data_IF_908664418448
#
_entry.id   IF_908664418448
#
_cell.length_a   1.000
_cell.length_b   1.000
_cell.length_c   1.000
_cell.angle_alpha   90.00
_cell.angle_beta   90.00
_cell.angle_gamma   90.00
#
_symmetry.space_group_name_H-M   'P 1'
#
loop_
_entity.id
_entity.type
_entity.pdbx_description
1 polymer ?
#
# COMPACT_ATOMS: atom_id res chain seq x y z
N UNK A 1 -23.40 -58.79 26.51
CA UNK A 1 -23.06 -57.66 26.29
C UNK A 1 -24.15 -56.82 26.05
N UNK A 2 -23.42 -55.51 26.69
CA UNK A 2 -24.53 -54.47 26.75
C UNK A 2 -24.14 -53.88 26.50
N UNK A 3 -25.32 -53.48 24.96
CA UNK A 3 -25.37 -52.29 23.46
C UNK A 3 -24.93 -51.44 24.17
N UNK A 4 -25.87 -50.80 25.48
CA UNK A 4 -26.17 -49.47 25.58
C UNK A 4 -24.39 -49.17 26.43
N UNK A 5 -23.93 -50.30 26.53
CA UNK A 5 -22.51 -49.43 27.27
C UNK A 5 -21.46 -49.70 25.81
N UNK A 6 -21.51 -50.03 24.96
CA UNK A 6 -20.76 -50.00 23.60
C UNK A 6 -21.10 -48.24 23.02
N UNK A 7 -22.68 -48.26 23.03
CA UNK A 7 -23.12 -47.07 22.50
C UNK A 7 -22.37 -45.72 22.97
N UNK A 8 -22.91 -46.28 24.04
CA UNK A 8 -22.12 -44.76 25.00
C UNK A 8 -20.39 -44.59 25.06
N UNK A 9 -19.67 -45.42 25.15
CA UNK A 9 -18.38 -45.31 25.10
C UNK A 9 -18.24 -44.83 23.73
N UNK A 10 -18.75 -45.64 22.44
CA UNK A 10 -18.66 -45.27 21.11
C UNK A 10 -18.96 -43.00 20.81
N UNK A 11 -20.01 -43.47 21.81
CA UNK A 11 -20.23 -41.61 21.51
C UNK A 11 -19.43 -40.80 22.33
N UNK A 12 -18.90 -41.31 23.68
CA UNK A 12 -18.11 -40.72 24.25
C UNK A 12 -16.93 -39.88 23.61
N UNK A 13 -16.16 -41.59 22.59
CA UNK A 13 -15.20 -41.50 21.87
C UNK A 13 -15.24 -40.06 20.56
N UNK A 14 -16.57 -40.34 19.86
CA UNK A 14 -16.68 -39.28 19.29
C UNK A 14 -16.97 -37.46 19.69
N UNK A 15 -17.54 -37.49 20.76
CA UNK A 15 -17.61 -36.25 21.75
C UNK A 15 -15.92 -36.20 22.17
N UNK A 16 -15.56 -36.71 22.49
CA UNK A 16 -13.44 -36.38 22.53
C UNK A 16 -13.10 -36.16 21.53
N UNK A 17 -13.23 -36.74 20.45
CA UNK A 17 -12.63 -36.36 18.66
C UNK A 17 -13.15 -34.93 18.61
N UNK A 18 -14.57 -35.07 18.87
CA UNK A 18 -14.77 -33.56 18.48
C UNK A 18 -14.38 -32.16 19.27
N UNK A 19 -14.16 -32.57 20.52
CA UNK A 19 -13.36 -31.67 21.30
C UNK A 19 -12.20 -31.64 21.33
N UNK A 20 -11.82 -32.37 21.37
CA UNK A 20 -9.83 -32.61 20.60
C UNK A 20 -10.04 -31.40 19.04
N UNK A 21 -10.86 -31.01 18.54
CA UNK A 21 -11.06 -30.87 17.07
C UNK A 21 -11.58 -29.40 17.56
N UNK A 22 -12.32 -29.12 18.68
CA UNK A 22 -12.67 -27.73 19.25
C UNK A 22 -12.80 -27.29 20.52
N UNK A 23 -10.92 -27.82 21.49
CA UNK A 23 -10.06 -26.67 21.89
C UNK A 23 -9.27 -26.37 21.47
N UNK A 24 -10.04 -25.38 20.45
CA UNK A 24 -9.36 -24.16 19.96
C UNK A 24 -10.94 -23.04 20.52
N UNK A 25 -10.70 -22.38 21.35
CA UNK A 25 -11.84 -21.56 21.98
C UNK A 25 -11.81 -20.27 21.25
N UNK A 26 -12.82 -20.06 20.51
CA UNK A 26 -12.90 -19.10 19.43
C UNK A 26 -12.17 -18.00 19.37
N UNK A 27 -10.62 -17.85 19.26
CA UNK A 27 -10.22 -16.29 18.67
C UNK A 27 -10.18 -16.64 17.25
N UNK A 28 -11.05 -14.86 17.15
CA UNK A 28 -11.18 -14.37 15.87
C UNK A 28 -9.90 -14.78 15.46
N UNK A 29 -9.92 -15.44 13.78
CA UNK A 29 -8.78 -15.75 13.29
C UNK A 29 -7.96 -14.38 13.25
N UNK A 30 -6.68 -14.09 13.87
CA UNK A 30 -6.20 -13.09 13.93
C UNK A 30 -5.71 -13.11 12.93
N UNK A 31 -5.42 -11.47 11.82
CA UNK A 31 -4.95 -11.75 10.80
C UNK A 31 -3.42 -12.21 10.49
N UNK A 32 -2.69 -12.82 10.01
CA UNK A 32 -1.72 -13.20 9.67
C UNK A 32 -0.97 -11.96 8.92
N UNK A 33 0.26 -11.40 8.85
CA UNK A 33 1.10 -10.77 8.84
C UNK A 33 2.34 -11.70 8.27
N UNK A 34 3.32 -11.24 7.17
CA UNK A 34 4.52 -12.07 7.27
C UNK A 34 5.83 -11.00 7.02
N UNK A 35 6.37 -10.98 7.80
CA UNK A 35 7.21 -10.20 8.11
C UNK A 35 8.89 -10.98 7.60
N UNK A 36 10.03 -9.67 6.69
CA UNK A 36 11.01 -9.95 6.56
C UNK A 36 12.24 -9.38 6.89
N UNK A 37 13.32 -10.03 7.62
CA UNK A 37 14.12 -9.67 8.64
C UNK A 37 14.20 -9.52 9.84
N UNK A 38 15.36 -9.23 10.64
CA UNK A 38 15.73 -9.80 12.06
C UNK A 38 14.69 -8.22 12.49
N UNK A 39 14.21 -7.69 12.16
CA UNK A 39 13.27 -6.74 12.88
C UNK A 39 12.19 -6.58 12.98
N UNK A 40 11.45 -7.63 14.20
CA UNK A 40 9.90 -7.78 14.43
C UNK A 40 9.35 -6.05 14.82
N UNK A 41 8.08 -5.96 13.84
CA UNK A 41 7.21 -4.91 14.01
C UNK A 41 6.32 -5.34 14.45
N UNK A 42 5.52 -4.63 15.84
CA UNK A 42 4.31 -5.52 16.03
C UNK A 42 3.10 -4.48 16.01
N UNK A 43 2.36 -4.97 14.50
CA UNK A 43 0.81 -4.39 14.30
C UNK A 43 -0.53 -4.60 15.17
N UNK A 44 -0.96 -3.78 15.40
CA UNK A 44 -2.06 -3.93 16.29
C UNK A 44 -3.30 -4.85 15.49
N UNK A 45 -3.76 -5.85 16.03
CA UNK A 45 -4.78 -6.99 15.24
C UNK A 45 -3.93 -8.03 14.30
N UNK A 46 -2.45 -8.02 14.20
CA UNK A 46 -2.17 -9.13 13.49
C UNK A 46 -1.22 -9.94 14.35
N UNK A 47 -0.92 -10.83 13.41
CA UNK A 47 0.04 -12.20 14.40
C UNK A 47 1.13 -12.01 13.48
N UNK A 48 2.30 -11.26 13.55
CA UNK A 48 3.61 -11.05 13.15
C UNK A 48 3.95 -12.63 12.75
N UNK A 49 4.51 -13.25 11.76
CA UNK A 49 5.38 -14.76 11.27
C UNK A 49 6.37 -14.21 10.41
N UNK A 50 7.55 -14.74 10.99
CA UNK A 50 8.96 -14.33 10.90
C UNK A 50 8.91 -15.53 9.29
N UNK A 51 9.29 -14.85 7.94
CA UNK A 51 9.63 -16.01 6.65
C UNK A 51 10.08 -17.03 7.29
N UNK A 52 11.55 -16.80 7.80
CA UNK A 52 12.56 -17.86 8.35
C UNK A 52 11.99 -18.92 8.74
N UNK A 53 10.78 -18.86 9.40
CA UNK A 53 10.16 -19.83 10.69
C UNK A 53 9.12 -20.87 9.78
N UNK A 54 8.96 -19.84 7.94
CA UNK A 54 7.91 -20.91 7.90
C UNK A 54 9.02 -22.48 6.95
N UNK A 55 8.27 -23.50 7.14
CA UNK A 55 8.34 -24.58 6.53
C UNK A 55 7.98 -24.90 4.92
N UNK A 56 7.22 -24.48 4.77
CA UNK A 56 6.62 -23.80 2.86
C UNK A 56 6.87 -22.31 2.47
N UNK A 57 7.98 -22.15 2.18
CA UNK A 57 8.59 -21.21 1.47
C UNK A 57 7.64 -20.55 0.09
N UNK A 58 6.62 -20.78 -0.41
CA UNK A 58 6.13 -20.49 -1.27
C UNK A 58 4.39 -20.98 -0.85
N UNK A 59 3.88 -21.25 0.29
CA UNK A 59 2.22 -20.91 0.84
C UNK A 59 2.33 -19.39 1.26
N UNK A 60 1.42 -18.69 0.94
CA UNK A 60 1.46 -17.31 1.74
C UNK A 60 0.39 -16.88 1.28
N UNK A 61 -0.73 -17.54 1.04
CA UNK A 61 -2.49 -17.58 0.92
C UNK A 61 -2.96 -16.75 2.32
N UNK A 62 -2.38 -17.63 3.87
CA UNK A 62 -3.19 -17.23 4.84
C UNK A 62 -2.44 -15.73 5.37
N UNK A 63 -1.85 -15.01 4.34
CA UNK A 63 -0.83 -13.73 5.08
C UNK A 63 -1.77 -12.87 4.39
N UNK A 64 -2.22 -12.06 4.99
CA UNK A 64 -2.67 -10.21 4.03
C UNK A 64 -1.94 -9.71 3.26
N UNK A 65 -1.09 -9.21 4.09
CA UNK A 65 0.15 -8.35 3.72
C UNK A 65 1.45 -9.16 4.10
N UNK A 66 3.15 -8.55 3.34
CA UNK A 66 4.31 -8.20 3.83
C UNK A 66 4.44 -7.65 4.00
N UNK A 67 5.63 -7.30 4.96
CA UNK A 67 6.38 -6.42 5.61
C UNK A 67 8.31 -6.53 5.29
N UNK A 68 8.47 -5.93 4.87
CA UNK A 68 10.19 -5.79 4.21
C UNK A 68 11.00 -5.09 5.35
N UNK A 69 11.43 -5.34 6.42
CA UNK A 69 11.93 -3.99 7.11
C UNK A 69 13.60 -4.15 6.58
N UNK A 70 14.22 -4.86 5.67
CA UNK A 70 15.24 -4.26 4.55
C UNK A 70 15.51 -4.76 3.46
N UNK A 71 15.96 -4.17 2.23
CA UNK A 71 16.09 -4.25 1.14
C UNK A 71 17.21 -4.01 0.75
N UNK A 72 18.05 -4.89 -0.24
CA UNK A 72 19.95 -4.90 -0.65
C UNK A 72 19.66 -4.39 -1.79
N UNK A 73 20.75 -3.33 -2.12
CA UNK A 73 21.16 -3.43 -3.36
C UNK A 73 20.92 -4.83 -4.51
N UNK A 74 21.26 -5.44 -4.24
CA UNK A 74 21.22 -6.73 -4.68
C UNK A 74 19.75 -7.35 -4.67
N UNK A 75 18.90 -7.48 -3.64
CA UNK A 75 17.63 -7.88 -3.97
C UNK A 75 16.46 -6.68 -4.45
N UNK A 76 16.85 -5.33 -4.50
CA UNK A 76 16.10 -4.48 -4.79
C UNK A 76 16.02 -4.78 -6.46
N UNK A 77 17.13 -4.72 -6.64
CA UNK A 77 17.94 -4.96 -8.51
C UNK A 77 17.03 -6.43 -8.70
N UNK A 78 16.78 -7.28 -8.28
CA UNK A 78 16.76 -8.72 -8.58
C UNK A 78 14.85 -8.59 -8.60
N UNK A 79 14.22 -7.98 -7.20
CA UNK A 79 13.02 -7.57 -7.50
C UNK A 79 12.24 -6.89 -8.62
N UNK A 80 13.26 -5.74 -8.71
CA UNK A 80 12.80 -5.29 -10.20
C UNK A 80 12.70 -6.09 -11.68
N UNK A 81 13.49 -6.98 -11.70
CA UNK A 81 13.65 -7.66 -12.71
C UNK A 81 12.87 -8.70 -12.51
N UNK A 82 11.79 -9.02 -11.25
CA UNK A 82 11.11 -10.15 -11.05
C UNK A 82 11.67 -11.76 -10.99
N UNK A 83 13.09 -10.97 -10.57
CA UNK A 83 13.82 -12.41 -10.55
C UNK A 83 14.40 -12.87 -8.59
N UNK A 84 13.67 -13.98 -8.32
CA UNK A 84 14.15 -14.33 -7.01
C UNK A 84 15.52 -14.90 -6.48
N UNK A 85 16.31 -13.92 -5.87
CA UNK A 85 17.66 -14.34 -5.32
C UNK A 85 17.85 -14.96 -4.20
N UNK A 86 16.87 -15.11 -3.24
CA UNK A 86 16.79 -15.39 -1.65
C UNK A 86 14.96 -15.62 -1.35
N UNK A 87 15.17 -16.45 -0.28
CA UNK A 87 13.02 -16.15 0.54
C UNK A 87 12.65 -15.03 -0.28
N UNK A 88 13.39 -14.52 0.86
CA UNK A 88 12.16 -12.68 0.43
C UNK A 88 12.08 -12.02 -0.36
N UNK A 89 12.80 -11.95 -1.39
CA UNK A 89 12.44 -11.70 -2.93
C UNK A 89 11.79 -13.09 -3.63
N UNK A 90 11.39 -14.25 -3.33
CA UNK A 90 10.47 -15.04 -3.61
C UNK A 90 8.74 -14.30 -3.19
N UNK A 91 8.99 -14.59 -1.79
CA UNK A 91 7.99 -13.62 -1.35
C UNK A 91 7.48 -12.32 -2.22
N UNK A 92 7.98 -11.69 -1.69
CA UNK A 92 7.86 -10.42 -2.65
C UNK A 92 7.53 -10.88 -4.16
N UNK A 93 7.84 -11.41 -4.69
CA UNK A 93 7.26 -12.01 -5.95
C UNK A 93 6.04 -11.95 -6.01
N UNK A 94 5.66 -13.40 -5.17
CA UNK A 94 4.89 -13.92 -4.54
C UNK A 94 3.13 -13.18 -4.50
N UNK A 95 3.37 -12.09 -3.34
CA UNK A 95 2.50 -11.19 -3.29
C UNK A 95 2.13 -10.11 -4.20
N UNK A 96 3.40 -9.66 -4.74
CA UNK A 96 3.03 -9.09 -6.04
C UNK A 96 2.39 -9.74 -6.89
N UNK A 97 2.65 -10.94 -7.10
CA UNK A 97 1.40 -11.84 -8.72
C UNK A 97 0.22 -12.30 -8.32
N UNK A 98 0.09 -11.96 -6.57
CA UNK A 98 -1.31 -12.24 -5.80
C UNK A 98 -2.19 -11.27 -6.10
N UNK A 99 -1.53 -10.16 -6.23
CA UNK A 99 -2.21 -8.60 -5.87
C UNK A 99 -2.17 -8.69 -4.26
N UNK A 100 -1.33 -8.81 -3.18
CA UNK A 100 -1.40 -8.52 -1.92
C UNK A 100 -0.35 -7.55 -1.80
N UNK A 101 -0.86 -6.80 -0.30
CA UNK A 101 -0.32 -6.03 -0.10
C UNK A 101 0.92 -6.06 -0.10
N UNK A 102 2.31 -5.04 -0.22
CA UNK A 102 3.79 -5.50 0.06
C UNK A 102 3.98 -3.96 0.81
N UNK A 103 4.24 -4.28 1.90
CA UNK A 103 5.19 -2.82 2.34
C UNK A 103 6.79 -3.02 2.44
N UNK A 104 7.55 -2.06 2.19
CA UNK A 104 9.00 -2.13 2.27
C UNK A 104 8.89 -0.52 3.47
N UNK A 105 9.69 -0.83 4.51
CA UNK A 105 9.99 0.22 5.35
C UNK A 105 11.29 0.65 4.65
N UNK A 106 11.28 2.63 4.50
CA UNK A 106 11.90 3.33 3.92
C UNK A 106 13.12 3.63 4.54
N UNK A 107 13.32 3.20 5.79
CA UNK A 107 14.87 3.46 6.55
C UNK A 107 15.94 2.12 6.79
N UNK A 108 14.56 0.97 6.18
CA UNK A 108 15.72 -0.16 5.36
C UNK A 108 16.27 -0.31 3.87
N UNK A 109 16.11 0.93 3.40
CA UNK A 109 16.49 0.64 1.79
C UNK A 109 18.04 1.05 1.82
N UNK A 110 18.62 -0.13 2.25
CA UNK A 110 19.91 -0.09 1.32
C UNK A 110 20.78 0.90 0.90
N UNK A 111 20.51 1.22 -0.34
CA UNK A 111 21.27 2.28 -1.16
C UNK A 111 21.01 3.49 -0.94
N UNK A 112 19.83 3.67 -0.12
CA UNK A 112 20.17 5.29 0.63
C UNK A 112 21.19 5.99 1.23
N UNK A 113 21.46 5.05 2.26
CA UNK A 113 23.05 5.20 2.76
C UNK A 113 23.65 5.74 2.19
N UNK A 114 23.78 5.24 0.82
CA UNK A 114 25.06 6.06 -0.19
C UNK A 114 25.04 7.18 -0.58
N UNK A 115 23.70 8.13 -0.39
CA UNK A 115 23.36 9.30 -1.11
C UNK A 115 24.29 10.38 -1.29
N UNK A 116 25.38 10.59 0.00
CA UNK A 116 26.33 11.40 0.18
C UNK A 116 27.32 10.88 -0.63
N UNK A 117 27.69 9.92 -0.78
CA UNK A 117 28.89 9.11 -1.45
C UNK A 117 29.03 8.90 -2.91
N UNK A 118 28.10 7.99 -3.46
CA UNK A 118 27.61 7.28 -5.01
C UNK A 118 27.99 8.57 -5.88
N UNK A 119 28.06 7.94 -6.95
CA UNK A 119 28.06 8.38 -7.98
C UNK A 119 26.86 9.11 -8.11
N UNK A 120 26.92 9.82 -9.01
CA UNK A 120 24.92 10.63 -8.62
C UNK A 120 23.93 9.87 -10.01
N UNK A 121 24.91 9.59 -11.13
CA UNK A 121 24.26 8.41 -12.24
C UNK A 121 23.87 7.62 -11.31
N UNK A 122 24.39 6.74 -11.01
CA UNK A 122 24.61 5.04 -10.21
C UNK A 122 23.46 5.03 -9.22
N UNK A 123 23.85 6.14 -8.64
CA UNK A 123 22.51 6.44 -7.16
C UNK A 123 21.34 6.48 -7.80
N UNK A 124 21.20 7.24 -9.11
CA UNK A 124 19.75 7.30 -9.77
C UNK A 124 19.26 5.93 -10.16
N UNK A 125 19.99 4.94 -10.89
CA UNK A 125 19.66 3.72 -11.12
C UNK A 125 18.59 2.99 -9.97
N UNK A 126 19.19 3.33 -8.71
CA UNK A 126 18.41 2.38 -7.50
C UNK A 126 17.43 3.38 -7.36
N UNK A 127 17.51 4.99 -7.31
CA UNK A 127 15.80 5.87 -7.20
C UNK A 127 15.12 5.46 -8.35
N UNK A 128 15.51 4.72 -9.31
CA UNK A 128 14.49 4.85 -10.46
C UNK A 128 13.65 3.25 -10.70
N UNK A 129 15.18 2.19 -9.63
CA UNK A 129 14.54 0.91 -9.19
C UNK A 129 13.28 1.12 -7.91
N UNK A 130 13.49 1.79 -7.06
CA UNK A 130 12.63 2.34 -6.13
C UNK A 130 11.24 2.72 -6.37
N UNK A 131 10.92 3.43 -7.69
CA UNK A 131 9.79 4.13 -8.45
C UNK A 131 9.03 2.47 -8.92
N UNK A 132 10.12 2.02 -9.76
CA UNK A 132 9.51 0.78 -10.29
C UNK A 132 9.05 -0.25 -9.77
N UNK A 133 9.34 -0.18 -8.50
CA UNK A 133 9.02 -1.13 -7.50
C UNK A 133 7.29 -0.52 -6.66
N UNK A 134 7.39 0.59 -6.51
CA UNK A 134 5.80 1.60 -6.29
C UNK A 134 4.90 1.17 -7.39
N UNK A 135 5.34 1.36 -8.91
CA UNK A 135 4.28 1.04 -9.78
C UNK A 135 4.23 -0.21 -9.67
N UNK A 136 5.08 -1.24 -9.27
CA UNK A 136 4.68 -2.48 -9.30
C UNK A 136 3.68 -2.79 -7.83
N UNK A 137 3.54 -1.86 -7.29
CA UNK A 137 2.52 -1.68 -5.98
C UNK A 137 2.83 -1.94 -4.60
N UNK A 138 4.22 -1.70 -4.67
CA UNK A 138 5.28 -1.91 -3.09
C UNK A 138 4.76 -0.29 -2.65
N UNK A 139 4.54 -0.20 -1.46
CA UNK A 139 4.40 0.84 -0.76
C UNK A 139 5.85 0.62 0.14
N UNK A 140 6.00 2.20 0.12
CA UNK A 140 7.21 2.05 0.81
C UNK A 140 7.40 3.76 1.73
N UNK A 141 7.27 3.04 2.94
CA UNK A 141 6.75 4.65 4.12
C UNK A 141 7.79 4.10 5.00
N UNK A 142 7.40 4.86 6.08
CA UNK A 142 8.35 4.69 7.70
C UNK A 142 7.37 3.95 8.32
N UNK A 143 8.42 3.18 9.28
CA UNK A 143 7.40 2.49 10.85
C UNK A 143 6.30 3.23 10.76
N UNK A 144 6.49 4.23 11.18
CA UNK A 144 5.21 5.42 12.05
C UNK A 144 4.34 5.57 10.95
N UNK A 145 4.34 5.43 9.79
CA UNK A 145 3.16 5.67 9.04
C UNK A 145 2.92 4.46 8.54
N UNK A 146 3.55 3.36 8.50
CA UNK A 146 2.98 2.04 8.28
C UNK A 146 1.97 1.42 9.31
N UNK A 147 2.00 2.01 10.89
CA UNK A 147 1.39 1.83 11.95
C UNK A 147 0.62 2.74 11.87
N UNK A 148 0.31 3.83 11.53
CA UNK A 148 -0.97 4.89 12.07
C UNK A 148 -2.02 4.57 10.87
N UNK A 149 -1.18 3.59 9.40
CA UNK A 149 -2.03 3.18 8.25
C UNK A 149 -3.07 2.09 9.04
N UNK A 150 -2.47 1.14 9.25
CA UNK A 150 -3.05 0.48 10.07
C UNK A 150 -4.41 0.54 10.81
N UNK A 151 -3.50 1.16 12.03
CA UNK A 151 -4.61 1.37 13.09
C UNK A 151 -5.99 2.57 12.42
N UNK A 152 -5.34 3.08 11.48
CA UNK A 152 -7.12 3.65 11.01
C UNK A 152 -7.97 2.64 10.36
N UNK A 153 -7.64 1.63 9.84
CA UNK A 153 -8.50 0.52 8.87
C UNK A 153 -9.05 0.29 9.92
N UNK A 154 -8.87 -0.19 11.10
CA UNK A 154 -9.28 -0.52 11.89
C UNK A 154 -10.77 -0.28 12.69
N UNK A 155 -10.79 1.35 12.51
CA UNK A 155 -11.65 2.13 13.02
C UNK A 155 -13.09 2.30 12.11
N UNK A 156 -12.84 1.85 10.83
CA UNK A 156 -13.47 2.08 9.74
C UNK A 156 -14.76 1.23 9.53
N UNK A 157 -14.87 0.41 10.29
CA UNK A 157 -15.96 -0.59 10.08
C UNK A 157 -17.59 -0.40 10.98
N UNK A 158 -18.19 0.28 10.27
CA UNK A 158 -19.72 0.75 10.44
C UNK A 158 -19.89 1.41 11.49
N UNK A 159 -21.38 2.43 11.29
CA UNK A 159 -22.42 2.15 10.27
C UNK A 159 -22.15 3.70 9.17
N UNK A 160 -22.96 3.50 8.40
CA UNK A 160 -22.92 4.31 6.91
C UNK A 160 -24.10 4.98 7.66
N UNK A 161 -23.84 6.67 7.40
CA UNK A 161 -25.45 7.38 7.12
C UNK A 161 -24.43 8.60 6.23
N UNK A 162 -26.52 8.43 4.92
CA UNK A 162 -25.94 9.02 4.06
C UNK A 162 -26.04 10.71 4.28
N UNK A 163 -25.30 11.37 3.39
CA UNK A 163 -26.61 12.76 2.81
C UNK A 163 -25.85 14.06 3.80
N UNK A 164 -25.76 15.05 2.57
CA UNK A 164 -25.78 16.72 2.86
C UNK A 164 -25.21 17.70 4.00
N UNK A 165 -24.33 18.22 2.94
CA UNK A 165 -24.39 19.46 2.44
C UNK A 165 -24.82 20.53 3.42
N UNK A 166 -23.56 21.61 3.37
CA UNK A 166 -23.79 22.84 3.68
C UNK A 166 -23.23 23.73 4.88
N UNK A 167 -22.14 24.49 4.54
CA UNK A 167 -22.02 25.74 4.55
C UNK A 167 -21.11 26.36 6.13
N UNK A 168 -20.67 26.85 6.23
CA UNK A 168 -20.76 28.48 6.56
C UNK A 168 -19.17 29.24 5.93
N UNK A 169 -18.74 29.83 5.27
CA UNK A 169 -18.19 31.27 4.64
C UNK A 169 -17.87 31.97 5.94
N UNK A 170 -16.25 33.10 5.56
CA UNK A 170 -16.83 33.88 5.38
C UNK A 170 -16.37 34.77 3.84
N UNK A 171 -16.70 35.28 2.83
CA UNK A 171 -16.65 36.66 2.94
C UNK A 171 -15.43 37.49 2.07
N UNK A 172 -15.87 37.21 0.62
CA UNK A 172 -14.67 38.31 -0.36
C UNK A 172 -15.12 39.69 -0.18
N UNK A 173 -14.02 40.49 -0.79
CA UNK A 173 -13.82 41.58 -1.44
C UNK A 173 -13.05 41.94 -2.48
N UNK A 174 -13.43 41.83 -3.57
CA UNK A 174 -13.32 42.68 -4.93
C UNK A 174 -12.17 42.34 -5.65
N UNK A 175 -12.03 41.67 -6.85
CA UNK A 175 -11.32 42.68 -7.96
C UNK A 175 -10.66 41.51 -9.12
N UNK A 176 -11.07 40.32 -9.62
CA UNK A 176 -11.02 40.13 -11.30
C UNK A 176 -11.30 38.56 -10.79
N UNK A 177 -11.70 37.85 -11.06
CA UNK A 177 -11.59 36.28 -11.29
C UNK A 177 -10.42 35.59 -11.62
N UNK A 178 -9.28 35.44 -10.97
CA UNK A 178 -8.31 34.88 -10.91
C UNK A 178 -8.08 33.34 -9.98
N UNK A 179 -8.50 32.19 -10.46
CA UNK A 179 -8.88 30.96 -9.82
C UNK A 179 -7.43 30.55 -9.89
N UNK A 180 -6.65 31.07 -8.84
CA UNK A 180 -5.39 29.62 -8.11
C UNK A 180 -5.79 28.33 -8.05
N UNK A 181 -5.39 27.48 -9.15
CA UNK A 181 -5.27 26.15 -8.62
C UNK A 181 -3.79 25.76 -8.01
N UNK A 182 -3.76 25.72 -7.03
CA UNK A 182 -2.70 24.63 -6.25
C UNK A 182 -3.27 23.30 -6.55
N UNK A 183 -2.29 22.65 -7.87
CA UNK A 183 -2.17 21.27 -7.84
C UNK A 183 -1.07 20.94 -7.14
N UNK A 184 -1.45 20.10 -6.24
CA UNK A 184 -0.73 19.05 -5.35
C UNK A 184 0.18 18.58 -6.34
N UNK A 185 -0.71 18.08 -7.46
CA UNK A 185 -0.11 16.90 -9.01
C UNK A 185 0.57 17.67 -10.08
N UNK A 186 1.93 17.65 -10.18
CA UNK A 186 2.46 18.30 -11.43
C UNK A 186 2.39 18.09 -12.60
N UNK A 187 0.88 17.74 -12.86
CA UNK A 187 0.55 16.94 -14.37
C UNK A 187 -0.74 17.27 -14.25
N UNK A 188 -0.98 17.94 -15.73
CA UNK A 188 -2.31 18.35 -16.08
C UNK A 188 -2.37 17.57 -17.36
N UNK A 189 -3.31 15.92 -16.74
CA UNK A 189 -4.17 15.22 -18.14
C UNK A 189 -5.44 15.82 -18.58
N UNK A 190 -5.48 14.94 -19.56
CA UNK A 190 -6.80 15.34 -20.68
C UNK A 190 -8.12 15.53 -19.32
N UNK A 191 -8.32 14.43 -18.32
CA UNK A 191 -9.46 14.76 -17.81
C UNK A 191 -9.69 15.84 -16.99
N UNK A 192 -8.67 16.32 -16.12
CA UNK A 192 -7.97 17.41 -15.32
C UNK A 192 -8.43 18.68 -16.15
N UNK A 193 -7.98 18.94 -17.78
CA UNK A 193 -7.77 19.74 -18.46
C UNK A 193 -9.18 19.90 -19.12
N UNK A 194 -10.42 18.54 -19.03
CA UNK A 194 -11.79 19.16 -19.71
C UNK A 194 -12.97 19.21 -18.40
N UNK A 195 -12.15 19.64 -16.88
CA UNK A 195 -12.69 20.26 -15.93
C UNK A 195 -12.64 21.79 -15.77
N UNK A 196 -11.01 21.51 -16.03
CA UNK A 196 -10.46 23.18 -16.03
C UNK A 196 -10.68 24.27 -17.27
N UNK A 197 -11.34 23.10 -18.50
CA UNK A 197 -11.65 24.34 -19.62
C UNK A 197 -13.01 24.94 -19.52
N UNK A 198 -13.91 24.37 -18.25
CA UNK A 198 -15.01 25.49 -18.28
C UNK A 198 -14.86 26.76 -17.88
N UNK A 199 -13.43 27.13 -17.48
CA UNK A 199 -13.37 28.47 -17.40
C UNK A 199 -12.87 29.26 -18.30
N UNK A 200 -12.59 30.45 -18.44
CA UNK A 200 -11.90 31.30 -19.51
C UNK A 200 -10.27 31.54 -19.00
N UNK A 201 -9.79 31.44 -18.01
CA UNK A 201 -8.65 31.72 -17.40
C UNK A 201 -8.06 30.79 -16.08
N UNK A 202 -6.84 30.47 -16.73
CA UNK A 202 -6.40 29.49 -15.53
C UNK A 202 -4.81 29.77 -15.22
N UNK A 203 -4.40 30.23 -14.31
CA UNK A 203 -3.28 30.50 -13.51
C UNK A 203 -2.63 28.68 -13.14
N UNK A 204 -1.42 28.81 -13.11
CA UNK A 204 -1.04 27.34 -13.19
C UNK A 204 0.75 27.54 -12.74
N UNK A 205 0.89 26.87 -11.75
CA UNK A 205 1.82 27.09 -11.12
C UNK A 205 3.60 26.78 -12.03
N UNK A 206 4.56 27.75 -12.14
CA UNK A 206 5.84 27.25 -12.95
C UNK A 206 6.75 25.56 -12.51
N UNK A 207 6.67 24.95 -13.28
CA UNK A 207 6.82 23.37 -13.11
C UNK A 207 6.02 22.66 -13.30
N UNK A 208 4.52 23.56 -13.93
CA UNK A 208 3.08 22.34 -13.62
C UNK A 208 3.50 22.04 -15.42
N UNK A 209 3.73 20.25 -15.17
CA UNK A 209 3.21 19.57 -16.60
C UNK A 209 1.90 19.52 -17.51
N UNK A 210 1.93 20.00 -18.12
CA UNK A 210 0.31 19.71 -19.14
C UNK A 210 1.12 19.12 -20.37
N UNK A 211 0.24 18.03 -20.51
CA UNK A 211 0.48 16.57 -21.81
C UNK A 211 0.11 17.58 -23.00
N UNK A 212 0.38 16.54 -24.18
CA UNK A 212 0.15 17.60 -24.99
C UNK A 212 -1.94 17.66 -25.81
N UNK A 213 -2.13 16.44 -25.45
CA UNK A 213 -3.98 16.27 -25.12
C UNK A 213 -4.44 17.59 -24.17
N UNK A 214 -3.69 17.15 -23.18
CA UNK A 214 -4.61 18.35 -22.19
C UNK A 214 -4.41 19.89 -23.04
N UNK A 215 -2.95 19.97 -23.58
CA UNK A 215 -3.28 21.42 -24.09
C UNK A 215 -3.94 21.56 -25.31
N UNK A 216 -4.53 20.44 -26.06
CA UNK A 216 -5.30 20.82 -27.30
C UNK A 216 -6.64 20.90 -27.14
N UNK A 217 -7.19 20.41 -25.35
CA UNK A 217 -8.50 20.54 -24.88
C UNK A 217 -8.56 22.30 -24.49
N UNK A 218 -7.58 22.83 -24.13
CA UNK A 218 -7.16 24.12 -23.95
C UNK A 218 -7.70 25.15 -24.84
N UNK A 219 -7.32 24.78 -26.19
CA UNK A 219 -7.20 25.62 -27.27
C UNK A 219 -8.76 25.34 -27.98
N UNK A 220 -9.13 24.30 -27.93
CA UNK A 220 -10.54 23.96 -28.32
C UNK A 220 -11.60 24.64 -27.83
N UNK A 221 -11.29 24.88 -25.77
CA UNK A 221 -12.19 25.86 -25.31
C UNK A 221 -11.97 26.96 -25.31
N UNK A 222 -10.89 27.53 -26.19
CA UNK A 222 -10.65 29.28 -25.73
C UNK A 222 -9.91 29.72 -24.64
N UNK A 223 -9.35 28.86 -23.96
CA UNK A 223 -9.38 29.00 -22.30
C UNK A 223 -7.29 29.17 -22.07
N UNK A 224 -7.68 30.33 -21.47
CA UNK A 224 -6.07 30.88 -21.61
C UNK A 224 -5.11 30.64 -20.53
N UNK A 225 -3.93 30.05 -20.64
CA UNK A 225 -3.39 29.22 -19.47
C UNK A 225 -2.38 30.45 -19.30
N UNK A 226 -1.67 30.66 -17.87
CA UNK A 226 -0.71 31.62 -17.11
C UNK A 226 0.28 30.99 -16.46
N UNK A 227 1.42 30.83 -16.59
CA UNK A 227 2.35 30.67 -15.55
C UNK A 227 2.98 31.07 -14.59
N UNK A 228 2.79 31.33 -13.41
CA UNK A 228 3.54 31.77 -11.85
C UNK A 228 4.19 31.37 -11.41
#
# INVERSE_FOLDING_TARGET
MNLELITNEVFNRIIEKINQHQTEIEAIPGKKLLQCDDMAMAIPGYEAVMLDTLKDKNDFLGYEFLVISKLTVDEMSASVNGVAINDKTRALRQFLLTGKDVYVLEEGLEYRMYKAIANPVFYNVFRDHEKQLELCGVRIMSSVALESMLISEEKAVLPKTEKKETRAEPTIVNGLTTVKYSTVKKLINYELAKKLAAEPNIVLKIGTLVTPYANDVFKESNTTITFI
#
